data_IF_945242399680
#
_entry.id   IF_945242399680
#
_cell.length_a   1.000
_cell.length_b   1.000
_cell.length_c   1.000
_cell.angle_alpha   90.00
_cell.angle_beta   90.00
_cell.angle_gamma   90.00
#
_symmetry.space_group_name_H-M   'P 1'
#
loop_
_entity.id
_entity.type
_entity.pdbx_description
1 polymer ?
#
# COMPACT_ATOMS: atom_id res chain seq x y z
N UNK A 1 -4.68 25.72 42.61
CA UNK A 1 -4.19 24.43 41.87
C UNK A 1 -4.86 23.21 41.42
N UNK A 2 -5.87 22.73 41.88
CA UNK A 2 -6.26 21.75 41.04
C UNK A 2 -7.64 22.03 40.08
N UNK A 3 -8.26 23.75 39.74
CA UNK A 3 -8.50 24.45 39.17
C UNK A 3 -7.60 24.41 37.66
N UNK A 4 -6.55 24.58 37.69
CA UNK A 4 -5.49 24.91 36.23
C UNK A 4 -5.34 23.38 36.24
N UNK A 5 -5.38 22.05 36.91
CA UNK A 5 -5.39 20.62 36.56
C UNK A 5 -6.14 20.28 35.77
N UNK A 6 -7.73 21.03 35.93
CA UNK A 6 -8.85 21.06 35.13
C UNK A 6 -8.85 21.46 33.75
N UNK A 7 -8.57 22.25 33.85
CA UNK A 7 -8.85 23.43 32.58
C UNK A 7 -7.31 23.14 31.60
N UNK A 8 -5.80 22.08 32.06
CA UNK A 8 -4.82 21.63 31.58
C UNK A 8 -5.52 20.42 31.02
N UNK A 9 -6.21 19.82 31.82
CA UNK A 9 -7.16 18.36 31.57
C UNK A 9 -7.88 18.21 29.98
N UNK A 10 -9.55 19.58 30.35
CA UNK A 10 -9.79 20.17 29.46
C UNK A 10 -9.28 20.14 27.79
N UNK A 11 -8.11 20.93 27.93
CA UNK A 11 -7.25 21.10 26.88
C UNK A 11 -6.37 20.43 25.69
N UNK A 12 -5.97 19.21 27.03
CA UNK A 12 -5.41 18.08 26.25
C UNK A 12 -6.81 16.85 25.85
N UNK A 13 -7.93 17.15 26.31
CA UNK A 13 -9.13 16.16 25.71
C UNK A 13 -9.43 16.99 24.16
N UNK A 14 -9.17 18.26 24.29
CA UNK A 14 -9.92 18.42 23.20
C UNK A 14 -9.07 19.05 21.89
N UNK A 15 -7.36 18.30 22.03
CA UNK A 15 -7.08 18.65 21.16
C UNK A 15 -6.24 17.18 20.00
N UNK A 16 -6.82 16.37 20.55
CA UNK A 16 -7.41 15.07 20.05
C UNK A 16 -7.47 14.76 18.94
N UNK A 17 -8.43 15.96 18.35
CA UNK A 17 -9.09 15.88 16.74
C UNK A 17 -8.43 16.75 16.09
N UNK A 18 -7.48 17.25 16.16
CA UNK A 18 -6.79 18.67 15.42
C UNK A 18 -5.72 17.87 14.75
N UNK A 19 -4.91 16.47 14.88
CA UNK A 19 -4.49 15.78 14.69
C UNK A 19 -4.44 14.93 13.11
N UNK A 20 -5.58 14.80 12.92
CA UNK A 20 -5.98 14.04 11.52
C UNK A 20 -6.60 15.50 10.99
N UNK A 21 -5.41 15.80 10.15
CA UNK A 21 -5.92 17.18 9.30
C UNK A 21 -6.07 16.06 7.80
N UNK A 22 -5.54 14.92 7.61
CA UNK A 22 -5.45 14.12 6.33
C UNK A 22 -5.13 12.40 6.34
N UNK A 23 -5.87 11.58 5.81
CA UNK A 23 -6.20 10.27 5.70
C UNK A 23 -5.42 9.38 4.57
N UNK A 24 -4.15 9.09 4.70
CA UNK A 24 -3.71 7.99 3.83
C UNK A 24 -4.44 6.61 4.02
N UNK A 25 -4.63 6.19 2.31
CA UNK A 25 -4.76 5.15 2.67
C UNK A 25 -4.68 4.48 1.26
N UNK A 26 -4.34 3.37 1.15
CA UNK A 26 -3.62 1.99 0.11
C UNK A 26 -4.13 1.08 0.16
N UNK A 27 -3.71 0.38 -1.00
CA UNK A 27 -3.95 -1.30 -1.30
C UNK A 27 -2.24 -1.71 -2.24
N UNK A 28 -1.66 -2.80 -1.61
CA UNK A 28 -0.86 -3.34 -2.08
C UNK A 28 -1.05 -4.45 -2.88
N UNK A 29 -1.28 -4.85 -3.96
CA UNK A 29 -1.40 -6.16 -4.49
C UNK A 29 0.11 -6.60 -5.15
N UNK A 30 -0.17 -7.63 -5.11
CA UNK A 30 1.11 -8.80 -5.52
C UNK A 30 1.06 -10.19 -6.17
N UNK A 31 1.63 -10.25 -7.05
CA UNK A 31 1.57 -11.58 -7.86
C UNK A 31 2.48 -12.24 -7.97
N UNK A 32 2.44 -13.67 -8.19
CA UNK A 32 3.70 -14.43 -8.08
C UNK A 32 3.11 -15.95 -9.40
N UNK A 33 4.06 -15.87 -10.39
CA UNK A 33 3.87 -16.67 -11.09
C UNK A 33 5.46 -17.49 -11.00
N UNK A 34 5.15 -18.98 -10.86
CA UNK A 34 6.21 -20.34 -11.41
C UNK A 34 6.19 -21.00 -13.01
N UNK A 35 6.77 -20.89 -13.35
CA UNK A 35 7.14 -21.46 -14.52
C UNK A 35 7.71 -22.73 -14.44
N UNK A 36 6.74 -24.08 -14.81
CA UNK A 36 6.98 -25.35 -14.45
C UNK A 36 7.32 -26.06 -16.31
N UNK A 37 8.26 -26.56 -16.80
CA UNK A 37 8.03 -27.05 -18.12
C UNK A 37 7.14 -27.92 -18.22
N UNK A 38 5.71 -27.75 -18.81
CA UNK A 38 5.23 -29.22 -19.42
C UNK A 38 4.79 -29.65 -20.72
N UNK A 39 5.14 -31.03 -21.18
CA UNK A 39 5.16 -31.34 -22.57
C UNK A 39 3.97 -31.07 -22.83
N UNK A 40 2.85 -31.40 -21.95
CA UNK A 40 1.39 -31.36 -22.50
C UNK A 40 1.21 -29.88 -23.05
N UNK A 41 1.50 -29.60 -22.86
CA UNK A 41 1.05 -27.68 -23.24
C UNK A 41 2.25 -27.23 -24.11
N UNK A 42 3.38 -27.84 -24.46
CA UNK A 42 4.32 -27.71 -25.27
C UNK A 42 5.10 -26.27 -24.77
N UNK A 43 5.49 -25.92 -23.79
CA UNK A 43 6.10 -25.06 -23.33
C UNK A 43 7.58 -24.81 -23.67
N UNK A 44 8.32 -25.90 -24.27
CA UNK A 44 9.48 -25.80 -24.66
C UNK A 44 10.10 -24.69 -25.40
N UNK A 45 11.65 -24.30 -25.14
CA UNK A 45 12.09 -23.31 -25.92
C UNK A 45 11.05 -22.16 -25.84
N UNK A 46 10.62 -21.35 -24.74
CA UNK A 46 10.19 -20.41 -24.27
C UNK A 46 10.97 -19.83 -23.07
N UNK A 47 11.25 -18.29 -22.51
CA UNK A 47 12.49 -17.82 -21.58
C UNK A 47 12.16 -18.07 -20.79
N UNK A 48 10.30 -17.76 -20.36
CA UNK A 48 9.85 -18.03 -19.43
C UNK A 48 9.61 -19.20 -18.51
N UNK A 49 9.74 -20.57 -19.29
CA UNK A 49 10.01 -22.19 -18.93
C UNK A 49 10.96 -22.60 -18.83
N UNK A 50 12.08 -21.78 -19.54
CA UNK A 50 13.27 -22.13 -19.63
C UNK A 50 14.61 -21.78 -18.78
N UNK A 51 14.33 -20.46 -18.16
CA UNK A 51 15.35 -19.95 -17.30
C UNK A 51 14.46 -18.89 -16.45
N UNK A 52 14.11 -18.51 -16.84
CA UNK A 52 12.86 -16.90 -16.40
C UNK A 52 12.86 -17.95 -14.80
N UNK A 53 12.01 -18.86 -14.74
CA UNK A 53 11.21 -20.53 -14.22
C UNK A 53 10.31 -19.40 -13.03
N UNK A 54 10.13 -18.08 -12.69
CA UNK A 54 8.95 -17.04 -12.26
C UNK A 54 9.08 -16.14 -12.47
N UNK A 55 7.91 -15.44 -12.23
CA UNK A 55 7.47 -13.94 -12.76
C UNK A 55 7.03 -13.02 -11.52
N UNK A 56 7.30 -11.87 -11.30
CA UNK A 56 6.84 -11.00 -10.11
C UNK A 56 6.39 -9.21 -10.23
N UNK A 57 4.91 -9.08 -10.17
CA UNK A 57 4.62 -8.13 -10.29
C UNK A 57 3.72 -7.51 -8.89
N UNK A 58 3.86 -6.12 -8.90
CA UNK A 58 3.13 -5.43 -7.92
C UNK A 58 2.89 -4.24 -8.00
N UNK A 59 1.36 -3.97 -7.53
CA UNK A 59 1.36 -2.90 -7.27
C UNK A 59 1.00 -1.94 -6.18
N UNK A 60 1.13 -0.94 -6.02
CA UNK A 60 0.97 0.20 -4.72
C UNK A 60 0.47 1.32 -5.21
N UNK A 61 -1.12 1.23 -4.74
CA UNK A 61 -2.04 2.49 -4.90
C UNK A 61 -1.75 2.92 -3.43
N UNK A 62 -1.77 4.99 -3.74
CA UNK A 62 -2.22 5.37 -1.91
C UNK A 62 -2.77 6.80 -2.39
N UNK A 63 -4.06 6.62 -1.54
CA UNK A 63 -4.79 8.00 -2.20
C UNK A 63 -4.48 8.67 -0.54
N UNK A 64 -4.33 9.89 -0.27
CA UNK A 64 -3.97 10.90 0.72
C UNK A 64 -5.26 11.98 0.38
N UNK A 65 -6.29 12.17 1.26
CA UNK A 65 -7.08 12.75 1.05
C UNK A 65 -7.23 14.07 2.48
N UNK A 66 -7.02 15.24 2.59
CA UNK A 66 -6.97 16.49 2.23
C UNK A 66 -7.93 17.57 2.57
N UNK A 67 -9.15 17.98 3.10
CA UNK A 67 -9.75 18.80 3.30
C UNK A 67 -10.23 19.48 1.86
N UNK A 68 -10.88 18.19 1.80
CA UNK A 68 -11.34 18.33 -0.25
C UNK A 68 -10.70 17.91 -0.78
N UNK A 69 -8.99 17.96 -1.02
CA UNK A 69 -8.19 17.88 -1.59
C UNK A 69 -7.85 15.86 -1.77
N UNK A 70 -7.86 15.57 -2.73
CA UNK A 70 -7.54 14.10 -3.20
C UNK A 70 -6.26 13.92 -3.68
N UNK A 71 -5.04 12.93 -3.55
CA UNK A 71 -3.77 12.92 -4.15
C UNK A 71 -4.02 11.72 -4.10
N UNK A 72 -3.75 10.97 -5.20
CA UNK A 72 -3.54 9.42 -5.50
C UNK A 72 -2.34 9.38 -5.97
N UNK A 73 -1.90 8.30 -6.42
CA UNK A 73 -0.55 7.83 -6.72
C UNK A 73 -0.21 6.16 -6.70
N UNK A 74 0.10 6.13 -7.69
CA UNK A 74 0.72 3.85 -8.31
C UNK A 74 2.08 4.34 -8.45
N UNK A 75 2.44 3.01 -7.41
CA UNK A 75 3.81 2.52 -8.14
C UNK A 75 3.91 1.31 -8.02
N UNK A 76 4.68 1.09 -9.59
CA UNK A 76 4.32 -0.53 -10.00
C UNK A 76 5.80 -0.83 -10.04
N UNK A 77 6.13 -2.27 -9.71
CA UNK A 77 7.03 -2.90 -9.54
C UNK A 77 7.15 -4.51 -10.84
N UNK A 78 8.06 -4.82 -11.19
CA UNK A 78 8.19 -6.27 -12.38
C UNK A 78 9.05 -6.69 -11.93
N UNK A 79 9.42 -7.98 -12.06
CA UNK A 79 10.40 -8.80 -12.37
C UNK A 79 10.50 -9.74 -13.55
#
# INVERSE_FOLDING_TARGET
MKRFFYALLVIVLCTGGLLAQGQLSGRLESFGNFFLRDSLIGAANTPQYDHQLYGAEAWLNLNYTLKGFEFRTRFDLFN
#
